data_IF_594381171938
#
_entry.id   IF_594381171938
#
_cell.length_a   1.000
_cell.length_b   1.000
_cell.length_c   1.000
_cell.angle_alpha   90.00
_cell.angle_beta   90.00
_cell.angle_gamma   90.00
#
_symmetry.space_group_name_H-M   'P 1'
#
loop_
_entity.id
_entity.type
_entity.pdbx_description
1 polymer ?
#
# COMPACT_ATOMS: atom_id res chain seq x y z
N UNK A 1 -19.56 17.73 22.90
CA UNK A 1 -18.49 17.03 22.69
C UNK A 1 -18.35 16.06 21.72
N UNK A 2 -19.32 15.38 21.22
CA UNK A 2 -19.49 14.71 19.73
C UNK A 2 -19.05 15.44 19.20
N UNK A 3 -19.30 16.27 18.89
CA UNK A 3 -18.49 17.21 17.31
C UNK A 3 -17.57 17.42 17.34
N UNK A 4 -16.64 17.49 17.90
CA UNK A 4 -15.09 17.84 18.41
C UNK A 4 -14.50 16.20 18.37
N UNK A 5 -15.04 14.83 18.48
CA UNK A 5 -14.80 14.08 18.27
C UNK A 5 -14.47 13.71 16.72
N UNK A 6 -16.00 14.23 16.05
CA UNK A 6 -16.30 13.85 15.20
C UNK A 6 -15.51 14.61 14.28
N UNK A 7 -15.25 15.88 14.15
CA UNK A 7 -14.17 16.54 13.36
C UNK A 7 -12.49 16.32 13.39
N UNK A 8 -12.39 15.21 14.82
CA UNK A 8 -10.87 14.78 14.92
C UNK A 8 -10.93 13.51 14.00
N UNK A 9 -12.26 12.67 14.61
CA UNK A 9 -11.64 11.74 13.11
C UNK A 9 -11.87 11.52 11.64
N UNK A 10 -12.85 12.71 11.47
CA UNK A 10 -12.52 13.42 10.31
C UNK A 10 -11.69 13.77 9.55
N UNK A 11 -10.71 14.56 10.62
CA UNK A 11 -9.17 14.75 10.58
C UNK A 11 -8.02 13.78 10.28
N UNK A 12 -8.72 12.73 10.49
CA UNK A 12 -7.63 10.88 10.69
C UNK A 12 -7.60 10.55 9.45
N UNK A 13 -8.91 10.49 8.60
CA UNK A 13 -9.29 9.53 7.27
C UNK A 13 -8.24 10.83 6.32
N UNK A 14 -7.56 11.84 6.06
CA UNK A 14 -6.92 12.47 4.85
C UNK A 14 -5.28 12.04 5.75
N UNK A 15 -5.23 11.94 6.47
CA UNK A 15 -3.89 11.76 7.24
C UNK A 15 -3.50 9.78 7.03
N UNK A 16 -4.14 9.36 7.04
CA UNK A 16 -4.51 7.63 6.35
C UNK A 16 -4.06 7.43 5.48
N UNK A 17 -5.22 8.44 4.66
CA UNK A 17 -5.14 8.00 3.26
C UNK A 17 -3.38 8.27 2.36
N UNK A 18 -3.25 10.08 2.91
CA UNK A 18 -1.83 10.34 2.71
C UNK A 18 -0.98 9.44 2.98
N UNK A 19 -1.27 8.34 4.35
CA UNK A 19 0.35 7.88 4.87
C UNK A 19 0.31 6.41 3.90
N UNK A 20 -1.05 6.18 3.16
CA UNK A 20 -1.16 5.16 2.75
C UNK A 20 -0.93 5.42 0.95
N UNK A 21 -1.16 6.45 0.71
CA UNK A 21 -0.63 6.80 -0.71
C UNK A 21 0.78 6.84 -0.76
N UNK A 22 0.99 7.58 0.24
CA UNK A 22 3.19 7.83 0.55
C UNK A 22 3.50 6.39 0.26
N UNK A 23 3.08 5.27 1.00
CA UNK A 23 3.99 4.89 1.01
C UNK A 23 3.44 3.68 -0.63
N UNK A 24 2.80 4.01 -0.67
CA UNK A 24 2.16 3.17 -2.22
C UNK A 24 3.43 3.97 -3.22
N UNK A 25 3.57 5.65 -3.15
CA UNK A 25 3.71 6.19 -4.08
C UNK A 25 5.73 5.73 -3.80
N UNK A 26 6.01 5.66 -2.77
CA UNK A 26 7.53 5.14 -2.91
C UNK A 26 8.03 3.89 -3.11
N UNK A 27 7.10 2.72 -3.22
CA UNK A 27 6.81 1.29 -3.85
C UNK A 27 7.01 1.40 -5.03
N UNK A 28 6.07 2.25 -5.79
CA UNK A 28 6.25 2.39 -7.30
C UNK A 28 6.96 3.42 -7.86
N UNK A 29 7.46 4.11 -7.39
CA UNK A 29 8.65 4.50 -7.37
C UNK A 29 10.00 4.31 -7.42
N UNK A 30 9.89 3.30 -6.76
CA UNK A 30 11.30 2.40 -6.56
C UNK A 30 11.33 1.53 -7.75
N UNK A 31 12.58 2.17 -8.91
CA UNK A 31 12.78 0.96 -9.95
C UNK A 31 13.17 -0.40 -9.75
N UNK A 32 12.10 -1.17 -9.15
CA UNK A 32 11.98 -2.84 -9.34
C UNK A 32 10.70 -3.19 -9.18
N UNK A 33 10.21 -4.63 -9.24
CA UNK A 33 8.97 -5.17 -9.00
C UNK A 33 8.87 -5.26 -8.13
N UNK A 34 7.85 -4.76 -7.24
CA UNK A 34 7.88 -4.51 -5.58
C UNK A 34 7.09 -6.20 -5.47
N UNK A 35 6.37 -6.48 -6.52
CA UNK A 35 6.27 -8.06 -6.50
C UNK A 35 6.75 -9.30 -6.37
N UNK A 36 7.79 -8.68 -6.85
CA UNK A 36 9.21 -9.47 -6.97
C UNK A 36 10.17 -8.69 -5.62
N UNK A 37 9.96 -8.11 -4.96
CA UNK A 37 10.45 -7.69 -3.55
C UNK A 37 10.03 -7.62 -2.51
N UNK A 38 8.63 -8.49 -2.40
CA UNK A 38 7.68 -8.86 -1.40
C UNK A 38 7.67 -10.32 -1.43
N UNK A 39 7.85 -11.25 -2.72
CA UNK A 39 8.41 -12.33 -3.15
C UNK A 39 9.36 -13.23 -2.24
N UNK A 40 10.23 -12.24 -2.09
CA UNK A 40 11.74 -13.03 -1.44
C UNK A 40 12.23 -13.93 -2.76
N UNK A 41 13.06 -15.25 -1.78
CA UNK A 41 13.62 -16.01 -2.66
C UNK A 41 12.38 -17.16 -3.03
N UNK A 42 11.47 -16.56 -2.73
CA UNK A 42 9.86 -17.18 -3.30
C UNK A 42 9.93 -16.79 -5.03
N UNK A 43 10.79 -18.10 -5.69
CA UNK A 43 10.70 -18.02 -7.23
C UNK A 43 9.25 -18.30 -7.84
N UNK A 44 8.58 -17.37 -8.26
CA UNK A 44 7.31 -17.42 -8.73
C UNK A 44 7.28 -17.81 -10.02
N UNK A 45 7.56 -19.11 -9.94
CA UNK A 45 7.82 -19.78 -11.07
C UNK A 45 6.73 -18.98 -12.30
N UNK A 46 7.07 -18.80 -13.50
CA UNK A 46 6.29 -18.17 -14.28
C UNK A 46 5.01 -19.24 -14.77
N UNK A 47 5.37 -20.64 -14.61
CA UNK A 47 4.21 -21.47 -15.05
C UNK A 47 2.96 -21.51 -13.67
N UNK A 48 3.00 -20.49 -12.91
CA UNK A 48 1.92 -20.57 -11.79
C UNK A 48 0.95 -19.17 -12.24
N UNK A 49 1.93 -18.07 -13.22
CA UNK A 49 0.66 -16.57 -13.35
C UNK A 49 0.11 -17.02 -14.98
N UNK A 50 0.69 -18.22 -15.41
CA UNK A 50 0.04 -18.40 -16.80
C UNK A 50 -1.29 -19.22 -16.94
N UNK A 51 -1.64 -20.11 -15.39
CA UNK A 51 -2.73 -20.68 -15.36
C UNK A 51 -4.42 -19.92 -14.68
N UNK A 52 -3.91 -18.72 -14.03
CA UNK A 52 -5.45 -17.91 -13.79
C UNK A 52 -5.75 -16.89 -14.97
#
# INVERSE_FOLDING_TARGET
>A
MGRYVARRLLQMIPVFIGSTLLVFLMMYALPGDPVRALAGEQHVDATQIAAL
#
